data_IF_908751172845
#
_entry.id   IF_908751172845
#
_cell.length_a   1.000
_cell.length_b   1.000
_cell.length_c   1.000
_cell.angle_alpha   90.00
_cell.angle_beta   90.00
_cell.angle_gamma   90.00
#
_symmetry.space_group_name_H-M   'P 1'
#
loop_
_entity.id
_entity.type
_entity.pdbx_description
1 polymer ?
#
# COMPACT_ATOMS: atom_id res chain seq x y z
N UNK A 1 -45.42 -19.09 -1.58
CA UNK A 1 -44.79 -17.53 -2.02
C UNK A 1 -43.14 -17.36 -1.64
N UNK A 2 -42.05 -17.87 -2.30
CA UNK A 2 -40.96 -17.52 -1.63
C UNK A 2 -40.61 -16.00 -1.64
N UNK A 3 -40.08 -15.70 -0.55
CA UNK A 3 -39.68 -14.32 -0.72
C UNK A 3 -38.33 -14.11 -1.34
N UNK A 4 -38.00 -14.14 -2.41
CA UNK A 4 -36.91 -13.54 -3.07
C UNK A 4 -35.88 -12.29 -2.44
N UNK A 5 -35.67 -12.86 -0.86
CA UNK A 5 -34.95 -11.44 -0.84
C UNK A 5 -34.01 -10.91 -1.45
N UNK A 6 -33.94 -9.66 -2.17
CA UNK A 6 -32.72 -8.92 -3.06
C UNK A 6 -31.82 -8.88 -1.94
N UNK A 7 -30.89 -9.24 -2.02
CA UNK A 7 -29.41 -9.19 -1.03
C UNK A 7 -29.08 -8.09 -1.81
N UNK A 8 -28.27 -6.84 -0.71
CA UNK A 8 -27.93 -5.83 -1.09
C UNK A 8 -26.16 -5.53 -1.30
N UNK A 9 -25.81 -7.08 -0.23
CA UNK A 9 -24.33 -7.09 0.09
C UNK A 9 -23.82 -8.19 -0.58
N UNK A 10 -22.24 -8.07 -0.79
CA UNK A 10 -21.42 -8.89 -1.54
C UNK A 10 -20.41 -9.26 -0.08
N UNK A 11 -20.35 -10.58 0.19
CA UNK A 11 -19.78 -10.98 1.70
C UNK A 11 -18.35 -11.03 0.52
N UNK A 12 -18.14 -11.66 -0.62
CA UNK A 12 -16.61 -11.78 -0.92
C UNK A 12 -16.84 -11.14 -2.36
N UNK A 13 -16.58 -10.05 -2.11
CA UNK A 13 -16.11 -8.93 -3.73
C UNK A 13 -14.99 -9.39 -4.36
N UNK A 14 -15.11 -9.82 -5.65
CA UNK A 14 -14.14 -10.43 -6.68
C UNK A 14 -14.45 -9.06 -8.21
N UNK A 15 -13.89 -8.59 -8.38
CA UNK A 15 -13.62 -7.58 -9.59
C UNK A 15 -13.34 -8.17 -10.42
N UNK A 16 -13.48 -9.61 -10.86
CA UNK A 16 -13.24 -9.94 -11.80
C UNK A 16 -14.48 -10.82 -11.83
N UNK A 17 -15.53 -10.63 -11.06
CA UNK A 17 -16.68 -12.14 -11.19
C UNK A 17 -17.99 -11.60 -12.27
N UNK A 18 -17.89 -11.96 -13.56
CA UNK A 18 -18.58 -11.21 -14.68
C UNK A 18 -19.65 -11.05 -14.03
N UNK A 19 -20.68 -12.30 -13.13
CA UNK A 19 -22.01 -12.10 -13.05
C UNK A 19 -22.57 -11.02 -12.31
N UNK A 20 -21.25 -10.73 -10.86
CA UNK A 20 -21.69 -9.58 -10.49
C UNK A 20 -21.82 -8.05 -11.14
N UNK A 21 -21.04 -8.07 -12.37
CA UNK A 21 -21.14 -6.84 -13.54
C UNK A 21 -22.40 -7.23 -14.06
N UNK A 22 -23.13 -8.36 -14.86
CA UNK A 22 -24.01 -8.44 -15.53
C UNK A 22 -25.39 -8.58 -14.99
N UNK A 23 -25.30 -8.79 -13.74
CA UNK A 23 -26.62 -9.28 -12.75
C UNK A 23 -27.34 -10.47 -13.13
N UNK A 24 -26.63 -11.25 -13.93
CA UNK A 24 -27.37 -12.64 -14.01
C UNK A 24 -28.01 -13.39 -13.83
N UNK A 25 -27.42 -13.71 -12.00
CA UNK A 25 -28.12 -14.49 -11.13
C UNK A 25 -29.04 -14.00 -9.86
N UNK A 26 -30.35 -14.52 -9.51
CA UNK A 26 -31.59 -14.10 -8.91
C UNK A 26 -31.67 -13.01 -7.53
N UNK A 27 -30.02 -13.12 -7.13
CA UNK A 27 -29.82 -12.31 -5.94
C UNK A 27 -28.60 -11.61 -6.45
N UNK A 28 -28.31 -11.43 -7.82
CA UNK A 28 -26.91 -10.25 -8.17
C UNK A 28 -26.96 -9.01 -8.07
N UNK A 29 -26.06 -8.60 -7.45
CA UNK A 29 -26.05 -6.78 -7.68
C UNK A 29 -25.59 -6.33 -9.10
N UNK A 30 -26.49 -5.31 -8.92
CA UNK A 30 -26.11 -5.26 -10.28
C UNK A 30 -25.10 -4.55 -10.39
N UNK A 31 -24.61 -3.98 -11.84
CA UNK A 31 -23.68 -2.92 -12.08
C UNK A 31 -23.04 -1.64 -11.33
N UNK A 32 -24.03 -0.81 -10.57
CA UNK A 32 -23.57 0.10 -9.83
C UNK A 32 -23.43 -0.07 -8.50
N UNK A 33 -23.70 -1.43 -8.07
CA UNK A 33 -23.06 -1.81 -6.97
C UNK A 33 -21.51 -2.31 -6.59
N UNK A 34 -21.39 -3.00 -8.04
CA UNK A 34 -19.90 -3.67 -8.08
C UNK A 34 -19.13 -2.00 -8.53
N UNK A 35 -19.46 -1.63 -9.03
CA UNK A 35 -18.61 -0.13 -9.34
C UNK A 35 -18.45 0.30 -7.91
N UNK A 36 -19.42 0.71 -7.63
CA UNK A 36 -19.42 1.37 -6.17
C UNK A 36 -18.24 0.67 -5.23
N UNK A 37 -18.03 -1.10 -5.03
CA UNK A 37 -17.76 -1.65 -4.26
C UNK A 37 -15.67 -1.52 -5.18
N UNK A 38 -16.08 -1.59 -6.59
CA UNK A 38 -14.73 -1.07 -7.13
C UNK A 38 -13.89 -0.16 -7.05
N UNK A 39 -14.72 0.90 -6.76
CA UNK A 39 -14.37 2.31 -6.20
C UNK A 39 -13.11 2.90 -4.53
N UNK A 40 -14.07 1.68 -3.63
CA UNK A 40 -14.08 1.98 -2.50
C UNK A 40 -12.60 0.54 -2.57
N UNK A 41 -12.34 -0.42 -3.15
CA UNK A 41 -11.00 -1.59 -3.31
C UNK A 41 -10.17 -0.76 -3.96
N UNK A 42 -10.19 0.27 -5.37
CA UNK A 42 -9.21 0.53 -5.66
C UNK A 42 -8.64 1.85 -4.64
N UNK A 43 -9.68 2.23 -3.88
CA UNK A 43 -8.82 3.68 -2.54
C UNK A 43 -8.25 2.82 -1.59
N UNK A 44 -8.94 1.63 -0.60
CA UNK A 44 -8.12 1.29 -0.51
C UNK A 44 -6.50 0.27 -0.18
N UNK A 45 -6.63 -0.39 -1.37
CA UNK A 45 -5.19 -0.48 -1.98
C UNK A 45 -4.02 0.40 -2.26
N UNK A 46 -4.51 1.76 -2.31
CA UNK A 46 -3.83 2.62 -2.07
C UNK A 46 -3.69 3.51 -0.75
N UNK A 47 -5.12 3.71 -0.34
CA UNK A 47 -4.64 4.53 1.46
C UNK A 47 -4.09 3.39 1.91
N UNK A 48 -4.26 2.52 2.16
CA UNK A 48 -3.50 1.00 3.07
C UNK A 48 -2.03 1.09 3.59
N UNK A 49 -1.08 1.26 2.17
CA UNK A 49 0.26 1.57 2.45
C UNK A 49 0.48 2.70 2.85
N UNK A 50 -0.16 4.07 2.38
CA UNK A 50 0.10 5.19 3.21
C UNK A 50 0.54 5.27 4.76
N UNK A 51 -1.27 4.84 4.92
CA UNK A 51 -1.26 4.77 6.34
C UNK A 51 -0.66 3.93 7.10
N UNK A 52 -0.02 3.04 6.89
CA UNK A 52 0.92 1.50 7.29
C UNK A 52 2.05 2.43 7.24
N UNK A 53 2.36 3.47 6.27
CA UNK A 53 3.62 4.24 6.39
C UNK A 53 4.06 5.31 6.83
N UNK A 54 2.93 5.69 7.11
CA UNK A 54 2.81 6.94 8.17
C UNK A 54 3.12 6.36 9.77
N UNK A 55 2.64 5.43 9.88
CA UNK A 55 2.20 4.93 11.51
C UNK A 55 3.69 4.56 11.72
N UNK A 56 4.51 3.42 10.98
CA UNK A 56 5.89 3.30 10.44
C UNK A 56 7.06 4.16 10.98
N UNK A 57 6.39 5.65 10.44
CA UNK A 57 7.77 6.38 10.52
C UNK A 57 8.40 6.70 11.82
N UNK A 58 7.62 6.56 12.66
CA UNK A 58 8.03 7.17 14.11
C UNK A 58 9.64 5.57 14.49
N UNK A 59 9.47 4.62 14.71
CA UNK A 59 10.39 3.90 14.40
C UNK A 59 11.23 3.52 13.48
N UNK A 60 11.25 3.96 12.40
CA UNK A 60 11.87 4.50 11.01
C UNK A 60 12.70 5.87 11.54
N UNK A 61 12.33 6.81 12.13
CA UNK A 61 12.98 8.16 12.47
C UNK A 61 14.49 7.35 13.06
N UNK A 62 14.19 7.11 14.54
CA UNK A 62 15.09 6.21 15.05
C UNK A 62 15.73 5.21 15.16
N UNK A 63 15.64 4.86 14.21
CA UNK A 63 16.49 3.71 13.69
C UNK A 63 18.21 3.70 13.00
N UNK A 64 18.01 4.91 12.40
CA UNK A 64 19.62 5.29 11.95
C UNK A 64 20.10 5.90 13.19
N UNK A 65 19.84 6.66 14.24
CA UNK A 65 20.49 6.83 15.41
C UNK A 65 20.62 5.50 15.88
N UNK A 66 20.08 4.51 15.79
CA UNK A 66 20.37 3.02 16.72
C UNK A 66 21.20 2.24 16.05
N UNK A 67 20.69 1.93 14.74
CA UNK A 67 21.67 1.30 14.03
C UNK A 67 23.15 1.77 12.89
N UNK A 68 22.93 2.75 12.67
CA UNK A 68 23.91 3.61 12.34
C UNK A 68 22.61 3.87 10.47
N UNK A 69 23.39 5.04 10.34
CA UNK A 69 22.83 5.19 8.74
C UNK A 69 22.71 4.21 7.80
N UNK A 70 24.18 4.14 7.50
CA UNK A 70 24.97 2.83 6.87
C UNK A 70 24.16 1.51 6.79
N UNK A 71 24.26 0.80 7.84
CA UNK A 71 23.79 -0.36 8.29
C UNK A 71 22.05 -0.21 7.87
N UNK A 72 21.54 0.55 8.38
CA UNK A 72 19.80 0.72 8.93
C UNK A 72 19.03 0.84 6.85
N UNK A 73 19.85 1.71 6.61
CA UNK A 73 19.66 2.38 4.71
C UNK A 73 19.30 0.86 4.14
N UNK A 74 20.79 0.20 4.00
CA UNK A 74 21.02 -1.10 3.48
C UNK A 74 19.31 -1.62 3.82
N UNK A 75 19.42 -2.52 4.91
CA UNK A 75 18.35 -3.22 5.45
C UNK A 75 17.18 -2.82 5.55
N UNK A 76 16.89 -1.61 5.56
CA UNK A 76 15.28 -0.71 5.10
C UNK A 76 15.27 -0.69 3.57
N UNK A 77 15.96 -1.14 3.16
CA UNK A 77 16.03 -1.12 1.55
C UNK A 77 15.64 -2.27 1.23
N UNK A 78 16.51 -3.42 1.93
CA UNK A 78 16.57 -4.48 1.12
C UNK A 78 14.90 -5.11 1.96
N UNK A 79 14.28 -4.87 2.58
CA UNK A 79 12.62 -4.77 3.66
C UNK A 79 11.85 -4.60 2.23
N UNK A 80 12.34 -4.06 1.44
CA UNK A 80 11.37 -3.41 -0.02
C UNK A 80 11.44 -4.39 -0.85
N UNK A 81 12.56 -5.83 -0.70
CA UNK A 81 11.81 -6.51 -1.66
C UNK A 81 10.97 -7.36 -0.97
N UNK A 82 10.65 -7.50 -0.10
CA UNK A 82 9.31 -8.19 0.47
C UNK A 82 7.85 -7.69 -0.13
N UNK A 83 7.41 -6.52 -0.39
CA UNK A 83 6.31 -6.08 -1.31
C UNK A 83 6.45 -6.43 -2.91
N UNK A 84 7.97 -5.80 -3.07
CA UNK A 84 8.13 -6.59 -4.48
C UNK A 84 7.99 -7.77 -4.98
N UNK A 85 8.59 -8.83 -4.41
CA UNK A 85 8.23 -10.31 -4.75
C UNK A 85 6.77 -11.00 -4.17
N UNK A 86 6.10 -10.59 -3.30
CA UNK A 86 4.69 -10.41 -2.74
C UNK A 86 4.16 -10.16 -4.09
N UNK A 87 3.93 -9.09 -5.01
CA UNK A 87 3.23 -8.42 -5.58
C UNK A 87 3.41 -9.29 -6.65
N UNK A 88 5.09 -9.14 -7.01
CA UNK A 88 5.22 -10.40 -8.58
C UNK A 88 4.48 -11.46 -8.21
N UNK A 89 4.50 -12.48 -7.15
CA UNK A 89 4.12 -13.60 -6.77
C UNK A 89 2.59 -13.46 -7.10
N UNK A 90 1.83 -12.65 -6.36
CA UNK A 90 0.12 -12.80 -6.40
C UNK A 90 -0.30 -12.39 -7.76
N UNK A 91 0.38 -11.55 -8.38
CA UNK A 91 0.01 -11.18 -9.63
C UNK A 91 -0.17 -11.72 -10.64
N UNK A 92 0.60 -13.20 -10.43
CA UNK A 92 0.51 -14.72 -11.42
C UNK A 92 -0.36 -15.69 -11.09
N UNK A 93 -1.07 -15.02 -9.73
CA UNK A 93 -2.19 -16.23 -9.53
C UNK A 93 -3.69 -15.88 -9.80
N UNK A 94 -4.29 -15.97 -10.30
CA UNK A 94 -5.78 -15.85 -10.92
C UNK A 94 -6.62 -15.97 -9.58
N UNK A 95 -7.84 -15.44 -9.50
CA UNK A 95 -8.82 -15.95 -8.23
C UNK A 95 -8.00 -15.28 -6.96
N UNK A 96 -6.72 -14.75 -6.84
CA UNK A 96 -6.24 -13.90 -5.17
C UNK A 96 -6.82 -13.37 -5.19
N UNK A 97 -7.56 -13.39 -3.28
CA UNK A 97 -8.33 -12.70 -2.67
C UNK A 97 -7.99 -11.56 -2.33
N UNK A 98 -9.17 -10.52 -2.51
CA UNK A 98 -8.90 -9.27 -2.45
C UNK A 98 -7.81 -8.68 -0.96
N UNK A 99 -8.34 -9.22 0.18
CA UNK A 99 -7.70 -9.52 1.18
C UNK A 99 -6.18 -9.50 1.09
N UNK A 100 -5.88 -10.57 0.42
CA UNK A 100 -4.26 -10.89 -0.03
C UNK A 100 -3.26 -9.73 -0.20
N UNK A 101 -4.21 -8.61 -1.70
CA UNK A 101 -3.62 -7.68 -1.69
C UNK A 101 -3.46 -6.58 -0.81
N UNK A 102 -4.49 -6.64 -0.26
CA UNK A 102 -4.57 -5.54 1.04
C UNK A 102 -3.29 -5.78 2.20
N UNK A 103 -2.72 -6.82 2.31
CA UNK A 103 -1.83 -7.61 2.65
C UNK A 103 -0.61 -7.27 1.97
N UNK A 104 -0.23 -7.04 1.15
CA UNK A 104 1.01 -7.34 -0.02
C UNK A 104 0.83 -5.36 0.09
N UNK A 105 -0.21 -4.92 -0.11
CA UNK A 105 -0.45 -3.35 -0.38
C UNK A 105 0.21 -2.63 1.20
N UNK A 106 -0.46 -3.74 2.52
CA UNK A 106 0.39 -2.86 3.93
C UNK A 106 2.09 -3.30 3.93
N UNK A 107 2.27 -3.90 3.33
CA UNK A 107 4.09 -4.37 2.80
C UNK A 107 4.54 -3.36 2.40
N UNK A 108 4.00 -3.04 1.43
CA UNK A 108 4.57 -1.72 0.93
C UNK A 108 4.68 0.00 0.85
N UNK A 109 3.73 -0.05 2.37
CA UNK A 109 4.10 0.96 3.25
C UNK A 109 5.50 1.41 3.97
N UNK A 110 6.35 0.10 3.83
CA UNK A 110 7.84 0.06 4.77
C UNK A 110 8.81 1.43 3.89
N UNK A 111 8.15 1.75 2.20
CA UNK A 111 8.44 2.38 1.56
C UNK A 111 8.68 4.12 2.23
N UNK A 112 7.18 3.98 2.88
CA UNK A 112 7.31 5.43 3.56
C UNK A 112 8.06 5.65 5.08
N UNK A 113 8.23 4.59 5.50
CA UNK A 113 9.22 4.43 6.59
C UNK A 113 10.63 5.01 6.06
N UNK A 114 10.88 4.45 4.83
CA UNK A 114 12.40 4.68 4.39
C UNK A 114 12.50 5.81 3.76
N UNK A 115 11.24 6.68 3.59
CA UNK A 115 11.44 8.62 3.69
C UNK A 115 11.50 9.24 4.96
N UNK A 116 10.90 9.10 5.79
CA UNK A 116 11.08 9.37 7.39
C UNK A 116 12.52 9.29 7.52
N UNK A 117 13.41 7.84 7.94
CA UNK A 117 14.43 7.69 8.01
C UNK A 117 15.36 8.02 7.36
N UNK A 118 15.54 8.42 5.81
CA UNK A 118 16.57 8.99 5.06
C UNK A 118 16.23 10.47 5.40
N UNK A 119 15.23 11.18 5.96
CA UNK A 119 15.00 12.75 6.04
C UNK A 119 15.93 12.59 7.54
N UNK A 120 15.61 11.83 8.39
CA UNK A 120 16.29 12.11 9.88
C UNK A 120 18.01 11.62 9.81
N UNK A 121 18.28 10.61 8.73
CA UNK A 121 19.93 10.59 8.88
C UNK A 121 20.64 11.63 7.52
N UNK A 122 20.16 11.91 6.90
CA UNK A 122 20.36 13.49 6.17
C UNK A 122 20.96 14.63 6.85
N UNK A 123 19.85 14.72 7.87
CA UNK A 123 19.78 15.80 8.26
C UNK A 123 20.63 15.98 9.92
N UNK A 124 21.68 15.03 9.98
CA UNK A 124 23.28 14.96 10.88
C UNK A 124 24.37 14.74 9.89
N UNK A 125 24.23 15.40 8.94
CA UNK A 125 25.51 15.20 8.17
C UNK A 125 25.86 16.29 7.24
N UNK A 126 24.64 17.26 7.11
CA UNK A 126 24.73 18.80 6.54
C UNK A 126 24.48 20.12 7.90
N UNK A 127 25.42 21.15 7.55
CA UNK A 127 24.98 21.82 8.09
C UNK A 127 23.37 23.18 7.98
N UNK A 128 22.96 23.74 8.75
CA UNK A 128 21.78 24.10 8.52
C UNK A 128 21.74 25.16 7.36
N UNK A 129 22.66 25.66 7.05
CA UNK A 129 22.52 26.57 5.61
C UNK A 129 22.68 25.91 4.42
N UNK A 130 22.53 24.17 4.42
CA UNK A 130 22.62 23.30 3.06
C UNK A 130 21.74 22.34 3.55
N UNK A 131 20.94 22.37 4.43
CA UNK A 131 19.95 21.28 5.07
C UNK A 131 18.87 21.50 3.73
N UNK A 132 18.26 22.93 3.48
CA UNK A 132 17.19 22.63 3.01
C UNK A 132 17.41 22.50 1.16
N UNK A 133 18.45 22.28 1.20
CA UNK A 133 18.87 22.24 -0.66
C UNK A 133 19.33 20.73 -0.53
N UNK A 134 19.90 19.73 0.57
CA UNK A 134 20.29 18.26 1.15
C UNK A 134 18.66 17.50 0.66
N UNK A 135 18.23 17.60 1.84
CA UNK A 135 16.85 17.07 2.28
C UNK A 135 15.84 17.43 0.59
N UNK A 136 16.08 18.78 -0.01
CA UNK A 136 15.08 19.22 -1.34
C UNK A 136 15.35 17.86 -2.10
N UNK A 137 17.08 17.72 -2.37
CA UNK A 137 17.49 16.47 -3.26
C UNK A 137 16.98 15.57 -3.01
N UNK A 138 17.12 14.79 -1.58
CA UNK A 138 16.77 13.81 -1.23
C UNK A 138 15.25 13.43 -1.15
N UNK A 139 14.36 13.89 -0.81
CA UNK A 139 12.86 14.06 -1.45
C UNK A 139 12.15 14.72 -2.55
N UNK A 140 13.10 15.03 -3.32
CA UNK A 140 12.84 15.07 -4.99
C UNK A 140 13.34 14.35 -6.13
N UNK A 141 14.39 13.64 -5.58
CA UNK A 141 15.37 13.33 -6.28
C UNK A 141 14.67 11.84 -7.10
N UNK A 142 13.61 11.82 -6.82
CA UNK A 142 12.49 10.56 -7.49
C UNK A 142 11.67 11.28 -8.06
N UNK A 143 12.16 12.47 -8.82
CA UNK A 143 11.13 13.32 -9.58
C UNK A 143 11.61 13.62 -10.56
N UNK A 144 12.83 13.60 -10.49
CA UNK A 144 14.23 14.17 -11.76
C UNK A 144 13.98 12.84 -13.07
#
# INVERSE_FOLDING_TARGET
MTILTRDRTIEHWDAEDVGAWEGTGGATPGKKIAKRNLIWSIFALVAVPTLVGAMIRIPYTIAPARFGGRNWTIASVLLLLIPTVLTWYVMKQPGTSYITFMIVAAFAGFGGGNFASSMTNINAFYPERLKGRALGLNAGGGNV
#
